data_IF_344749174800
#
_entry.id   IF_344749174800
#
_cell.length_a   1.000
_cell.length_b   1.000
_cell.length_c   1.000
_cell.angle_alpha   90.00
_cell.angle_beta   90.00
_cell.angle_gamma   90.00
#
_symmetry.space_group_name_H-M   'P 1'
#
loop_
_entity.id
_entity.type
_entity.pdbx_description
1 polymer ?
#
# COMPACT_ATOMS: atom_id res chain seq x y z
N UNK A 1 73.72 -10.59 46.72
CA UNK A 1 73.24 -10.75 45.52
C UNK A 1 71.59 -10.28 44.90
N UNK A 2 71.56 -9.29 44.25
CA UNK A 2 70.59 -9.13 42.93
C UNK A 2 68.83 -8.77 43.25
N UNK A 3 68.28 -8.21 43.30
CA UNK A 3 67.51 -7.10 42.89
C UNK A 3 66.17 -7.87 42.29
N UNK A 4 65.23 -7.71 42.90
CA UNK A 4 64.03 -8.22 41.94
C UNK A 4 63.04 -6.70 42.30
N UNK A 5 63.71 -5.81 42.03
CA UNK A 5 62.87 -4.55 42.15
C UNK A 5 62.37 -3.87 40.75
N UNK A 6 61.16 -3.98 40.08
CA UNK A 6 60.77 -3.22 39.15
C UNK A 6 60.42 -4.26 38.36
N UNK A 7 59.17 -4.65 37.97
CA UNK A 7 58.14 -4.66 36.71
C UNK A 7 56.92 -4.44 36.66
N UNK A 8 56.23 -4.05 38.11
CA UNK A 8 55.00 -3.92 38.50
C UNK A 8 54.94 -2.02 37.62
N UNK A 9 54.82 -2.27 35.98
CA UNK A 9 55.11 -0.90 35.45
C UNK A 9 53.54 -0.68 35.19
N UNK A 10 52.73 0.11 36.37
CA UNK A 10 51.91 0.40 36.11
C UNK A 10 51.05 0.68 34.72
N UNK A 11 50.21 -0.08 34.72
CA UNK A 11 49.38 -0.48 33.62
C UNK A 11 47.69 0.43 34.02
N UNK A 12 48.57 1.56 34.66
CA UNK A 12 47.08 2.75 34.59
C UNK A 12 46.80 3.23 32.90
N UNK A 13 46.39 2.21 32.53
CA UNK A 13 45.50 2.47 31.19
C UNK A 13 44.43 3.70 31.57
N UNK A 14 44.81 4.47 30.82
CA UNK A 14 43.85 5.89 31.05
C UNK A 14 42.41 5.26 29.75
N UNK A 15 41.35 4.32 30.86
CA UNK A 15 40.10 4.77 31.07
C UNK A 15 39.92 6.01 31.17
N UNK A 16 39.19 6.76 30.13
CA UNK A 16 38.99 8.02 29.59
C UNK A 16 37.56 7.12 29.84
N UNK A 17 36.59 7.51 31.27
CA UNK A 17 35.72 7.46 31.28
C UNK A 17 34.57 8.17 30.29
N UNK A 18 33.52 7.64 29.80
CA UNK A 18 32.59 8.47 28.93
C UNK A 18 31.97 10.45 30.22
N UNK A 19 32.01 10.95 29.74
CA UNK A 19 31.48 11.91 30.69
C UNK A 19 30.08 12.82 30.85
N UNK A 20 29.29 12.44 31.75
CA UNK A 20 27.86 12.67 31.48
C UNK A 20 27.33 14.21 30.76
N UNK A 21 28.47 14.99 30.79
CA UNK A 21 28.39 16.65 29.99
C UNK A 21 28.02 15.82 28.34
N UNK A 22 28.96 15.30 27.80
CA UNK A 22 29.19 14.23 26.68
C UNK A 22 28.03 13.69 26.30
N UNK A 23 27.40 13.04 27.45
CA UNK A 23 26.07 12.35 26.53
C UNK A 23 24.92 13.02 26.98
N UNK A 24 24.71 14.09 27.85
CA UNK A 24 23.79 15.36 27.85
C UNK A 24 23.93 16.12 26.39
N UNK A 25 24.58 16.45 25.83
CA UNK A 25 24.56 17.21 24.89
C UNK A 25 24.05 16.48 23.74
N UNK A 26 24.87 14.96 23.91
CA UNK A 26 24.24 14.31 22.59
C UNK A 26 23.11 14.15 22.72
N UNK A 27 22.16 13.44 23.89
CA UNK A 27 20.71 13.92 24.06
C UNK A 27 20.04 14.89 23.23
N UNK A 28 20.32 16.01 23.98
CA UNK A 28 19.89 17.69 23.72
C UNK A 28 19.69 17.35 22.34
N UNK A 29 20.99 17.27 21.39
CA UNK A 29 21.08 17.59 19.89
C UNK A 29 20.05 15.72 19.17
N UNK A 30 20.05 15.38 19.59
CA UNK A 30 19.60 14.20 18.93
C UNK A 30 17.61 14.34 19.29
N UNK A 31 17.34 15.07 20.58
CA UNK A 31 16.01 15.21 20.66
C UNK A 31 15.42 16.56 19.66
N UNK A 32 16.16 17.64 19.40
CA UNK A 32 16.25 18.62 18.54
C UNK A 32 15.97 17.88 17.04
N UNK A 33 17.20 16.84 16.71
CA UNK A 33 16.26 16.53 15.25
C UNK A 33 14.98 15.39 15.39
N UNK A 34 15.02 14.68 16.68
CA UNK A 34 13.79 13.91 16.57
C UNK A 34 12.65 14.51 16.30
N UNK A 35 12.25 15.77 17.44
CA UNK A 35 11.42 16.61 17.30
C UNK A 35 11.06 16.86 15.88
N UNK A 36 11.93 17.81 14.73
CA UNK A 36 11.45 17.79 13.33
C UNK A 36 11.02 16.80 12.50
N UNK A 37 12.00 15.52 12.92
CA UNK A 37 12.32 14.81 12.08
C UNK A 37 10.77 13.63 11.52
N UNK A 38 10.33 13.71 13.28
CA UNK A 38 8.72 12.84 13.36
C UNK A 38 7.71 13.18 12.90
N UNK A 39 7.28 14.67 12.85
CA UNK A 39 6.02 14.91 11.86
C UNK A 39 6.69 14.97 10.38
N UNK A 40 7.86 15.20 10.11
CA UNK A 40 8.33 15.44 8.35
C UNK A 40 8.15 14.00 7.95
N UNK A 41 8.59 12.62 8.74
CA UNK A 41 8.52 11.55 7.97
C UNK A 41 7.15 10.65 7.94
N UNK A 42 6.08 11.11 9.36
CA UNK A 42 4.82 10.64 9.17
C UNK A 42 3.84 11.12 8.18
N UNK A 43 3.97 12.73 7.86
CA UNK A 43 3.33 13.06 6.25
C UNK A 43 3.94 12.70 5.18
N UNK A 44 5.61 12.51 4.90
CA UNK A 44 5.90 12.07 3.94
C UNK A 44 5.64 10.28 3.23
N UNK A 45 5.29 9.87 4.54
CA UNK A 45 4.90 8.12 4.86
C UNK A 45 3.57 8.13 4.71
N UNK A 46 2.54 9.28 5.10
CA UNK A 46 1.19 9.20 4.81
C UNK A 46 1.22 9.46 2.74
N UNK A 47 1.64 10.60 2.41
CA UNK A 47 1.10 10.65 0.86
C UNK A 47 2.39 9.58 0.16
N UNK A 48 3.44 9.13 0.41
CA UNK A 48 4.11 7.77 -0.15
C UNK A 48 3.36 6.74 -0.33
N UNK A 49 2.27 6.70 0.84
CA UNK A 49 1.18 5.66 0.75
C UNK A 49 -0.22 5.52 0.43
N UNK A 50 -0.95 6.61 0.22
CA UNK A 50 -1.63 7.48 -1.16
C UNK A 50 -1.41 7.45 -2.29
N UNK A 51 -0.27 7.63 -2.69
CA UNK A 51 0.52 7.04 -3.85
C UNK A 51 0.37 5.89 -4.47
N UNK A 52 0.97 4.79 -3.70
CA UNK A 52 0.59 3.48 -4.13
C UNK A 52 -0.12 3.35 -4.02
N UNK A 53 -1.29 3.38 -2.88
CA UNK A 53 -2.48 2.93 -3.44
C UNK A 53 -3.83 3.42 -4.61
N UNK A 54 -3.12 4.78 -4.89
CA UNK A 54 -3.94 5.21 -6.02
C UNK A 54 -3.02 4.33 -7.12
N UNK A 55 -1.84 4.41 -7.47
CA UNK A 55 -1.09 3.26 -8.42
C UNK A 55 -1.77 2.05 -8.33
N UNK A 56 -2.24 1.31 -7.30
CA UNK A 56 -3.05 0.12 -7.27
C UNK A 56 -3.94 -0.15 -7.93
N UNK A 57 -5.31 1.10 -7.56
CA UNK A 57 -6.02 1.28 -8.21
C UNK A 57 -6.24 1.07 -9.43
N UNK A 58 -5.53 2.05 -9.71
CA UNK A 58 -5.26 2.70 -11.71
C UNK A 58 -4.45 0.95 -11.97
N UNK A 59 -3.80 0.33 -11.66
CA UNK A 59 -3.31 -0.79 -12.21
C UNK A 59 -4.30 -2.39 -12.27
N UNK A 60 -5.22 -2.28 -10.63
CA UNK A 60 -6.32 -3.19 -10.91
C UNK A 60 -7.36 -2.69 -11.99
N UNK A 61 -7.68 -1.57 -12.00
CA UNK A 61 -9.10 -0.99 -12.88
C UNK A 61 -8.26 -1.49 -14.88
N UNK A 62 -7.24 -0.99 -14.80
CA UNK A 62 -6.89 -1.58 -16.29
C UNK A 62 -6.42 -3.12 -17.00
N UNK A 63 -5.85 -3.95 -15.30
CA UNK A 63 -5.90 -5.26 -15.75
C UNK A 63 -7.38 -5.96 -15.49
N UNK A 64 -8.12 -5.65 -14.58
CA UNK A 64 -9.44 -5.84 -14.76
C UNK A 64 -10.44 -5.66 -15.99
N UNK A 65 -9.73 -4.26 -16.62
CA UNK A 65 -10.62 -4.06 -18.18
C UNK A 65 -9.78 -5.08 -19.37
N UNK A 66 -9.30 -5.37 -19.16
CA UNK A 66 -7.90 -6.08 -19.68
C UNK A 66 -8.52 -7.43 -19.97
N UNK A 67 -8.72 -8.45 -18.69
CA UNK A 67 -8.91 -9.58 -18.73
C UNK A 67 -10.67 -9.70 -18.81
N UNK A 68 -11.53 -8.35 -18.50
CA UNK A 68 -12.83 -8.24 -19.19
C UNK A 68 -12.92 -8.74 -20.68
N UNK A 69 -12.07 -7.81 -21.67
CA UNK A 69 -11.81 -7.91 -22.81
C UNK A 69 -11.86 -9.01 -23.82
N UNK A 70 -10.97 -9.79 -23.06
CA UNK A 70 -10.17 -11.00 -23.17
C UNK A 70 -11.71 -12.38 -22.70
N UNK A 71 -12.14 -11.94 -21.48
CA UNK A 71 -13.15 -12.82 -21.26
C UNK A 71 -14.61 -13.39 -22.26
N UNK A 72 -14.14 -14.55 -22.82
CA UNK A 72 -14.90 -14.89 -23.92
C UNK A 72 -16.26 -15.65 -23.26
N UNK A 73 -16.59 -15.84 -22.02
CA UNK A 73 -18.01 -15.84 -21.16
C UNK A 73 -18.68 -14.97 -20.98
N UNK A 74 -18.07 -13.71 -21.40
CA UNK A 74 -18.50 -12.26 -20.50
C UNK A 74 -19.34 -11.44 -21.64
N UNK A 75 -19.67 -11.76 -22.83
CA UNK A 75 -19.62 -11.33 -24.14
C UNK A 75 -21.23 -11.86 -24.70
N UNK A 76 -21.91 -11.94 -24.39
CA UNK A 76 -22.97 -12.54 -24.44
C UNK A 76 -24.38 -11.38 -24.38
N UNK A 77 -25.23 -11.11 -25.11
CA UNK A 77 -26.53 -10.41 -25.26
C UNK A 77 -27.26 -10.71 -24.06
N UNK A 78 -27.32 -12.18 -23.56
CA UNK A 78 -28.21 -12.50 -21.97
C UNK A 78 -27.46 -12.42 -21.08
N UNK A 79 -26.31 -11.37 -21.10
CA UNK A 79 -25.68 -11.33 -20.06
C UNK A 79 -25.23 -9.65 -19.84
N UNK A 80 -26.09 -9.18 -20.85
CA UNK A 80 -26.57 -7.81 -21.26
C UNK A 80 -27.22 -7.02 -19.46
N UNK A 81 -26.12 -5.65 -18.99
CA UNK A 81 -26.64 -4.91 -17.62
C UNK A 81 -26.09 -5.81 -16.24
N UNK A 82 -25.99 -7.38 -16.84
CA UNK A 82 -25.06 -8.20 -15.40
C UNK A 82 -23.44 -7.08 -15.20
N UNK A 83 -23.05 -7.31 -13.99
CA UNK A 83 -22.13 -6.95 -13.45
C UNK A 83 -21.00 -7.93 -12.90
N UNK A 84 -19.63 -8.31 -13.72
CA UNK A 84 -18.64 -9.03 -13.25
C UNK A 84 -17.96 -8.37 -12.54
N UNK A 85 -17.64 -9.03 -11.25
CA UNK A 85 -15.96 -8.88 -10.68
C UNK A 85 -14.82 -9.28 -11.12
N UNK A 86 -14.14 -8.59 -10.54
CA UNK A 86 -12.52 -9.02 -10.71
C UNK A 86 -11.45 -8.61 -9.68
N UNK A 87 -11.06 -9.47 -9.33
CA UNK A 87 -10.04 -9.31 -7.62
C UNK A 87 -8.72 -9.09 -8.24
N UNK A 88 -7.84 -8.43 -8.18
CA UNK A 88 -6.60 -7.91 -8.30
C UNK A 88 -5.68 -8.32 -7.47
N UNK A 89 -4.44 -8.65 -7.72
CA UNK A 89 -3.47 -9.07 -6.92
C UNK A 89 -2.47 -8.47 -6.82
N UNK A 90 -2.47 -7.73 -5.73
CA UNK A 90 -1.23 -6.63 -5.51
C UNK A 90 0.53 -6.92 -5.61
N UNK A 91 0.40 -8.48 -5.99
CA UNK A 91 2.01 -9.50 -5.45
C UNK A 91 2.18 -9.47 -7.21
N UNK A 92 1.02 -10.04 -7.75
CA UNK A 92 1.53 -10.53 -9.08
C UNK A 92 1.02 -9.47 -10.28
N UNK A 93 0.36 -8.52 -9.92
CA UNK A 93 -0.30 -7.46 -10.84
C UNK A 93 -1.57 -8.12 -12.19
N UNK A 94 -2.21 -9.04 -11.47
CA UNK A 94 -2.94 -9.45 -12.37
C UNK A 94 -4.40 -9.47 -11.40
N UNK A 95 -5.08 -9.72 -12.71
CA UNK A 95 -6.55 -9.52 -12.35
C UNK A 95 -7.35 -11.11 -12.49
N UNK A 96 -8.05 -11.44 -11.68
CA UNK A 96 -8.89 -12.30 -11.66
C UNK A 96 -10.63 -12.71 -11.88
N UNK A 97 -11.36 -13.36 -12.42
CA UNK A 97 -12.55 -13.08 -12.49
C UNK A 97 -13.52 -14.19 -10.98
N UNK A 98 -13.88 -13.22 -10.03
CA UNK A 98 -14.48 -13.20 -9.07
C UNK A 98 -15.83 -13.58 -9.05
N UNK A 99 -16.43 -15.12 -8.77
CA UNK A 99 -17.75 -15.30 -8.60
C UNK A 99 -18.70 -15.32 -9.84
N UNK A 100 -19.82 -15.68 -9.82
CA UNK A 100 -20.92 -15.40 -10.32
C UNK A 100 -21.30 -14.01 -10.78
N UNK A 101 -22.16 -13.40 -12.29
CA UNK A 101 -22.28 -12.03 -12.11
C UNK A 101 -23.56 -12.10 -11.59
N UNK A 102 -23.33 -10.70 -11.36
CA UNK A 102 -24.42 -10.00 -10.03
C UNK A 102 -25.07 -9.02 -11.28
N UNK A 103 -26.58 -8.90 -10.72
CA UNK A 103 -27.60 -7.39 -11.31
C UNK A 103 -27.24 -6.22 -10.52
N UNK A 104 -26.74 -5.82 -9.30
CA UNK A 104 -26.54 -5.29 -8.89
C UNK A 104 -25.21 -4.83 -8.10
N UNK A 105 -24.42 -3.53 -8.32
CA UNK A 105 -23.03 -3.02 -8.04
C UNK A 105 -23.33 -3.47 -6.20
N UNK A 106 -22.18 -4.37 -5.86
CA UNK A 106 -22.10 -4.69 -4.47
C UNK A 106 -20.47 -4.73 -4.38
N UNK A 107 -20.25 -4.44 -2.82
CA UNK A 107 -19.03 -4.96 -2.56
C UNK A 107 -19.16 -6.24 -1.69
N UNK A 108 -18.07 -7.07 -2.55
CA UNK A 108 -17.95 -8.50 -1.75
C UNK A 108 -17.91 -8.78 -0.73
N UNK A 109 -17.86 -8.09 0.41
CA UNK A 109 -17.51 -8.33 1.80
C UNK A 109 -17.70 -7.00 2.77
N UNK A 110 -18.42 -7.12 3.36
CA UNK A 110 -18.12 -5.79 4.89
C UNK A 110 -17.40 -4.54 5.06
N UNK A 111 -16.08 -5.43 4.81
CA UNK A 111 -14.98 -4.84 5.19
C UNK A 111 -14.16 -4.27 3.42
N UNK A 112 -14.85 -4.38 2.56
CA UNK A 112 -13.99 -3.67 1.53
C UNK A 112 -15.37 -2.13 1.46
N UNK A 113 -15.21 -1.00 0.90
CA UNK A 113 -15.69 0.34 0.44
C UNK A 113 -15.57 0.68 -0.83
N UNK A 114 -16.07 1.08 -1.40
CA UNK A 114 -16.28 1.30 -2.79
C UNK A 114 -15.24 3.00 -2.86
N UNK A 115 -14.59 2.87 -3.89
CA UNK A 115 -13.30 3.64 -4.19
C UNK A 115 -14.21 4.79 -5.01
N UNK A 116 -15.24 5.85 -5.12
CA UNK A 116 -15.45 6.64 -5.84
C UNK A 116 -14.86 7.71 -6.70
N UNK A 117 -13.82 7.95 -6.25
CA UNK A 117 -12.43 8.98 -6.75
C UNK A 117 -11.56 8.07 -6.44
N UNK A 118 -10.48 7.80 -7.31
CA UNK A 118 -8.63 7.58 -7.12
C UNK A 118 -7.95 8.54 -6.31
N UNK A 119 -8.58 9.93 -6.63
CA UNK A 119 -7.83 10.89 -5.93
C UNK A 119 -7.90 10.59 -4.31
N UNK A 120 -9.19 10.18 -3.98
CA UNK A 120 -9.69 10.00 -2.59
C UNK A 120 -9.17 8.48 -1.63
N UNK A 121 -8.47 7.85 -2.26
CA UNK A 121 -7.42 7.15 -2.10
C UNK A 121 -6.98 7.17 -0.82
N UNK A 122 -6.74 5.98 0.12
CA UNK A 122 -6.94 6.33 1.86
C UNK A 122 -5.42 6.42 2.05
N UNK A 123 -4.90 7.46 2.82
CA UNK A 123 -2.98 8.09 3.32
C UNK A 123 -3.43 7.17 4.44
N UNK A 124 -3.97 6.51 5.50
CA UNK A 124 -3.69 6.02 6.68
C UNK A 124 -3.81 4.81 6.58
N UNK A 125 -3.90 3.83 5.68
CA UNK A 125 -3.75 2.19 5.64
C UNK A 125 -3.57 1.97 4.47
N UNK A 126 -2.87 1.21 4.17
CA UNK A 126 -2.70 0.11 2.96
C UNK A 126 -3.71 -0.48 2.22
N UNK A 127 -4.17 -0.52 1.13
CA UNK A 127 -5.02 -1.37 0.49
C UNK A 127 -4.49 -3.13 0.81
N UNK A 128 -4.96 -3.89 0.88
CA UNK A 128 -4.92 -5.26 0.85
C UNK A 128 -5.58 -6.38 0.15
N UNK A 129 -6.52 -5.52 -0.22
CA UNK A 129 -7.63 -6.34 -1.78
C UNK A 129 -8.17 -5.38 -2.47
N UNK A 130 -7.84 -5.33 -3.99
CA UNK A 130 -9.12 -4.67 -4.56
C UNK A 130 -9.73 -5.62 -5.81
N UNK A 131 -10.94 -4.82 -5.61
CA UNK A 131 -12.05 -5.51 -6.57
C UNK A 131 -12.20 -5.17 -7.22
N UNK A 132 -12.59 -5.03 -8.98
CA UNK A 132 -13.08 -4.28 -9.91
C UNK A 132 -14.32 -4.82 -10.26
N UNK A 133 -15.72 -4.57 -10.34
CA UNK A 133 -17.13 -4.25 -11.05
C UNK A 133 -16.97 -3.48 -11.94
N UNK A 134 -17.32 -4.30 -13.06
CA UNK A 134 -17.53 -3.85 -14.47
C UNK A 134 -19.11 -4.40 -15.11
N UNK A 135 -19.76 -3.63 -15.39
CA UNK A 135 -20.98 -3.87 -15.82
C UNK A 135 -20.87 -3.65 -17.07
N UNK A 136 -21.81 -5.54 -17.60
CA UNK A 136 -21.72 -5.58 -19.17
C UNK A 136 -22.33 -5.27 -20.17
N UNK A 137 -22.35 -4.71 -21.19
CA UNK A 137 -22.87 -3.86 -22.46
C UNK A 137 -22.69 -4.80 -23.43
N UNK A 138 -24.73 -4.81 -23.86
CA UNK A 138 -24.12 -5.70 -25.24
C UNK A 138 -24.42 -4.79 -26.56
N UNK A 139 -24.17 -3.51 -26.57
CA UNK A 139 -23.85 -2.60 -27.54
C UNK A 139 -22.06 -3.01 -28.29
N UNK A 140 -22.10 -3.00 -29.16
CA UNK A 140 -21.12 -4.18 -30.61
C UNK A 140 -20.27 -2.70 -30.54
N UNK A 141 -20.49 -1.18 -29.67
CA UNK A 141 -19.79 -0.32 -29.64
C UNK A 141 -19.43 -0.20 -28.91
N UNK A 142 -18.21 -1.31 -28.39
CA UNK A 142 -17.34 -1.68 -27.12
C UNK A 142 -16.27 -0.37 -27.11
N UNK A 143 -16.83 0.88 -27.45
CA UNK A 143 -15.97 2.02 -26.71
C UNK A 143 -15.99 2.58 -25.41
N UNK A 144 -14.70 2.47 -24.49
CA UNK A 144 -14.40 2.50 -23.15
C UNK A 144 -15.03 3.47 -22.44
N UNK A 145 -16.45 4.27 -23.57
CA UNK A 145 -17.31 5.35 -22.97
C UNK A 145 -18.17 4.98 -22.09
N UNK A 146 -18.71 3.52 -22.31
CA UNK A 146 -20.30 3.38 -22.04
C UNK A 146 -20.25 2.31 -20.61
N UNK A 147 -18.90 1.94 -20.61
CA UNK A 147 -19.15 0.23 -19.78
C UNK A 147 -18.89 1.38 -17.65
N UNK A 148 -20.08 1.09 -17.42
CA UNK A 148 -19.89 1.59 -15.83
C UNK A 148 -18.75 0.45 -15.33
N UNK A 149 -17.70 1.29 -14.84
CA UNK A 149 -16.92 0.77 -13.90
C UNK A 149 -16.77 0.92 -12.13
N UNK A 150 -17.11 0.20 -11.49
CA UNK A 150 -16.44 0.41 -9.63
C UNK A 150 -15.71 -0.02 -9.64
N UNK A 151 -14.91 0.40 -8.04
CA UNK A 151 -13.30 0.12 -7.53
C UNK A 151 -14.13 -0.21 -6.24
N UNK A 152 -13.50 -1.66 -5.75
CA UNK A 152 -13.79 -1.92 -4.11
C UNK A 152 -12.69 -2.13 -3.67
N UNK A 153 -12.36 -1.71 -2.39
CA UNK A 153 -11.34 -1.89 -1.95
C UNK A 153 -11.05 -2.07 -0.25
N UNK A 154 -10.46 -3.02 0.63
CA UNK A 154 -10.22 -2.94 2.11
C UNK A 154 -8.75 -2.55 2.52
N UNK A 155 -8.85 -2.54 3.08
CA UNK A 155 -7.93 -1.90 4.16
C UNK A 155 -7.43 -2.69 5.31
N UNK A 156 -6.25 -3.00 5.37
CA UNK A 156 -5.79 -4.16 6.47
C UNK A 156 -5.91 -3.12 7.73
N UNK A 157 -6.22 -3.59 9.16
CA UNK A 157 -6.94 -2.77 10.18
C UNK A 157 -5.42 -2.98 10.63
#
# INVERSE_FOLDING_TARGET
MIMMKGLMKKVRGNKKGFTLAELLVVVAIVGILVAISIPVFTAQLSKARKATNQANLRAAKAAAIAAYLTDEDVTLADKDGKIVYYEYDLDSGTSTKDGALKTDFAAPTTDYSEVTDMDSATDKAKYEHIQVAIKISSDSDSTANGTEVKLYASTKE
#
